data_IF_333699277061
#
_entry.id   IF_333699277061
#
_cell.length_a   1.000
_cell.length_b   1.000
_cell.length_c   1.000
_cell.angle_alpha   90.00
_cell.angle_beta   90.00
_cell.angle_gamma   90.00
#
_symmetry.space_group_name_H-M   'P 1'
#
loop_
_entity.id
_entity.type
_entity.pdbx_description
1 polymer ?
#
# COMPACT_ATOMS: atom_id res chain seq x y z
N UNK A 1 -22.69 -18.37 -0.47
CA UNK A 1 -22.06 -19.15 -1.46
C UNK A 1 -21.05 -20.18 -0.68
N UNK A 2 -21.03 -21.55 -1.41
CA UNK A 2 -20.13 -22.58 -0.94
C UNK A 2 -18.85 -22.30 -0.96
N UNK A 3 -17.86 -22.93 -0.22
CA UNK A 3 -16.22 -22.84 0.31
C UNK A 3 -15.89 -23.28 -1.53
N UNK A 4 -16.73 -23.58 -2.61
CA UNK A 4 -16.19 -24.50 -3.34
C UNK A 4 -16.03 -23.89 -4.78
N UNK A 5 -16.47 -22.72 -5.18
CA UNK A 5 -16.71 -22.14 -6.49
C UNK A 5 -15.91 -20.64 -6.85
N UNK A 6 -14.41 -21.21 -5.83
CA UNK A 6 -13.63 -20.20 -6.07
C UNK A 6 -12.06 -20.73 -6.74
N UNK A 7 -12.51 -21.25 -7.90
CA UNK A 7 -11.29 -22.31 -8.83
C UNK A 7 -11.05 -21.19 -9.34
N UNK A 8 -11.64 -20.32 -9.73
CA UNK A 8 -11.13 -19.13 -10.83
C UNK A 8 -11.04 -17.65 -10.85
N UNK A 9 -11.10 -17.58 -9.94
CA UNK A 9 -11.09 -15.73 -9.24
C UNK A 9 -9.17 -15.27 -9.10
N UNK A 10 -9.03 -14.47 -9.76
CA UNK A 10 -7.48 -13.87 -9.51
C UNK A 10 -7.30 -14.11 -7.79
N UNK A 11 -6.64 -14.42 -7.16
CA UNK A 11 -5.92 -13.98 -5.99
C UNK A 11 -6.26 -12.62 -5.51
N UNK A 12 -5.67 -11.99 -6.79
CA UNK A 12 -6.47 -9.98 -6.33
C UNK A 12 -8.21 -10.25 -6.22
N UNK A 13 -8.88 -10.66 -6.05
CA UNK A 13 -10.33 -10.52 -6.15
C UNK A 13 -11.24 -10.74 -4.91
N UNK A 14 -10.33 -12.09 -5.07
CA UNK A 14 -10.81 -12.67 -3.25
C UNK A 14 -9.99 -11.88 -2.10
N UNK A 15 -8.76 -11.31 -2.29
CA UNK A 15 -8.30 -10.26 -1.46
C UNK A 15 -9.45 -8.93 -0.91
N UNK A 16 -8.96 -8.35 -2.89
CA UNK A 16 -10.18 -6.88 -2.80
C UNK A 16 -11.66 -7.20 -1.90
N UNK A 17 -12.59 -8.54 -2.63
CA UNK A 17 -13.65 -8.40 -2.02
C UNK A 17 -13.75 -8.90 -0.64
N UNK A 18 -13.20 -9.46 0.01
CA UNK A 18 -13.01 -10.06 1.32
C UNK A 18 -12.56 -8.75 2.08
N UNK A 19 -11.76 -7.80 1.77
CA UNK A 19 -10.98 -6.53 2.18
C UNK A 19 -12.41 -5.28 2.32
N UNK A 20 -13.07 -5.34 1.35
CA UNK A 20 -14.68 -4.62 0.74
C UNK A 20 -15.57 -4.59 1.70
N UNK A 21 -15.83 -6.11 1.91
CA UNK A 21 -16.98 -6.45 2.47
C UNK A 21 -17.14 -6.49 4.23
N UNK A 22 -16.09 -6.29 4.76
CA UNK A 22 -16.27 -6.38 6.03
C UNK A 22 -15.45 -5.32 7.28
N UNK A 23 -15.77 -4.04 6.63
CA UNK A 23 -14.66 -3.80 7.74
C UNK A 23 -15.55 -2.11 8.43
N UNK A 24 -15.56 -2.89 9.56
CA UNK A 24 -15.59 -1.23 10.52
C UNK A 24 -13.89 -1.26 10.61
N UNK A 25 -13.68 0.22 11.29
CA UNK A 25 -12.50 0.85 10.56
C UNK A 25 -11.15 0.47 11.11
N UNK A 26 -10.85 -0.47 12.08
CA UNK A 26 -9.36 -0.73 12.55
C UNK A 26 -8.84 -2.36 12.52
N UNK A 27 -9.43 -3.44 12.05
CA UNK A 27 -9.28 -4.64 11.99
C UNK A 27 -8.85 -5.29 10.39
N UNK A 28 -8.90 -3.63 9.88
CA UNK A 28 -8.53 -4.10 7.86
C UNK A 28 -7.29 -5.04 7.77
N UNK A 29 -5.95 -3.66 8.07
CA UNK A 29 -4.76 -4.47 7.68
C UNK A 29 -4.48 -5.79 8.32
N UNK A 30 -5.21 -5.80 9.02
CA UNK A 30 -5.13 -7.76 10.01
C UNK A 30 -5.08 -8.51 9.36
N UNK A 31 -6.27 -8.27 8.52
CA UNK A 31 -6.90 -9.51 8.12
C UNK A 31 -6.37 -9.48 6.58
N UNK A 32 -6.20 -8.15 6.00
CA UNK A 32 -5.26 -8.27 4.85
C UNK A 32 -3.71 -9.03 4.59
N UNK A 33 -3.31 -8.42 5.45
CA UNK A 33 -1.98 -9.29 5.69
C UNK A 33 -1.87 -10.76 5.90
N UNK A 34 -2.90 -11.15 6.88
CA UNK A 34 -2.88 -12.38 7.13
C UNK A 34 -3.66 -13.42 5.71
N UNK A 35 -4.02 -12.77 4.77
CA UNK A 35 -5.07 -13.40 3.62
C UNK A 35 -3.21 -13.33 2.05
N UNK A 36 -2.55 -12.37 2.36
CA UNK A 36 -1.52 -12.44 1.63
C UNK A 36 -0.38 -13.69 2.28
N UNK A 37 -0.22 -13.69 3.56
CA UNK A 37 0.55 -15.06 3.94
C UNK A 37 -0.24 -15.86 3.28
N UNK A 38 -1.74 -16.14 3.46
CA UNK A 38 -2.09 -17.49 2.81
C UNK A 38 -2.02 -17.74 1.59
N UNK A 39 -1.79 -16.25 1.07
CA UNK A 39 -1.47 -16.51 -0.74
C UNK A 39 -0.43 -17.26 -0.87
N UNK A 40 0.75 -16.35 -0.39
CA UNK A 40 1.85 -16.71 -0.40
C UNK A 40 2.23 -18.04 -0.12
N UNK A 41 1.83 -18.76 1.00
CA UNK A 41 1.91 -20.30 1.58
C UNK A 41 1.31 -21.01 0.23
N UNK A 42 -0.25 -20.78 -0.16
CA UNK A 42 -1.05 -21.46 -1.44
C UNK A 42 -0.17 -21.78 -2.67
N UNK A 43 0.67 -20.93 -3.19
CA UNK A 43 1.78 -20.87 -3.90
C UNK A 43 1.60 -19.51 -5.00
N UNK A 44 0.24 -19.32 -5.59
CA UNK A 44 0.33 -17.84 -6.19
C UNK A 44 1.04 -17.01 -6.12
N UNK A 45 1.83 -16.62 -7.00
CA UNK A 45 3.04 -15.26 -6.61
C UNK A 45 1.91 -14.02 -6.53
N UNK A 46 2.69 -12.71 -6.16
CA UNK A 46 1.84 -11.90 -5.49
C UNK A 46 2.02 -10.88 -6.68
N UNK A 47 0.93 -10.10 -7.34
CA UNK A 47 0.94 -9.39 -8.59
C UNK A 47 1.35 -7.40 -7.83
N UNK A 48 1.50 -6.37 -8.71
CA UNK A 48 1.57 -5.08 -8.27
C UNK A 48 -0.13 -4.93 -7.93
N UNK A 49 -1.02 -5.68 -8.36
CA UNK A 49 -2.24 -5.32 -7.59
C UNK A 49 -2.44 -5.80 -6.42
N UNK A 50 -1.75 -6.87 -6.28
CA UNK A 50 -1.96 -7.10 -4.43
C UNK A 50 -1.25 -6.43 -4.08
N UNK A 51 -0.13 -5.73 -4.58
CA UNK A 51 1.14 -5.14 -3.26
C UNK A 51 -0.18 -3.36 -3.82
N UNK A 52 -0.69 -2.94 -3.86
CA UNK A 52 -1.26 -1.68 -4.51
C UNK A 52 -2.89 -1.53 -3.53
N UNK A 53 -2.88 -2.68 -3.51
CA UNK A 53 -4.04 -3.37 -2.12
C UNK A 53 -3.80 -3.06 -1.48
N UNK A 54 -2.72 -3.57 -0.51
CA UNK A 54 -2.40 -3.93 0.97
C UNK A 54 -1.81 -2.23 0.78
N UNK A 55 -1.02 -1.91 0.43
CA UNK A 55 -0.65 0.06 0.68
C UNK A 55 -2.09 0.69 0.91
N UNK A 56 -2.71 1.08 0.35
CA UNK A 56 -4.18 1.21 0.28
C UNK A 56 -5.08 1.23 1.93
N UNK A 57 -5.00 -0.56 1.91
CA UNK A 57 -5.45 -0.88 3.09
C UNK A 57 -4.46 -0.20 4.60
N UNK A 58 -3.44 0.17 3.64
CA UNK A 58 -2.36 0.40 5.34
C UNK A 58 -2.30 1.94 5.01
N UNK A 59 -2.70 3.03 4.44
CA UNK A 59 -3.24 3.80 4.27
C UNK A 59 -4.11 4.58 4.71
N UNK A 60 -5.48 3.26 4.47
CA UNK A 60 -6.75 3.74 5.16
C UNK A 60 -6.92 3.53 6.67
N UNK A 61 -5.96 2.50 7.20
CA UNK A 61 -5.93 1.79 8.69
C UNK A 61 -4.50 2.89 9.06
N UNK A 62 -3.50 3.95 8.65
CA UNK A 62 -2.68 4.46 9.59
C UNK A 62 -1.59 4.06 9.64
N UNK A 63 -0.98 2.71 8.52
CA UNK A 63 0.32 2.63 9.00
C UNK A 63 1.22 2.40 8.08
N UNK A 64 1.93 3.47 8.74
CA UNK A 64 3.03 4.22 7.75
C UNK A 64 4.36 2.75 7.57
N UNK A 65 4.45 2.41 8.73
CA UNK A 65 5.65 1.76 8.89
C UNK A 65 4.95 0.56 7.67
N UNK A 66 3.85 -0.21 7.87
CA UNK A 66 3.77 -1.04 6.73
C UNK A 66 3.96 -0.95 5.35
N UNK A 67 2.88 0.12 5.47
CA UNK A 67 3.14 0.56 3.53
C UNK A 67 4.54 0.98 3.15
N UNK A 68 5.63 1.16 3.73
CA UNK A 68 7.57 1.27 3.63
C UNK A 68 7.60 0.21 3.59
N UNK A 69 7.21 -1.00 4.09
CA UNK A 69 7.63 -2.18 4.22
C UNK A 69 6.98 -2.78 3.00
N UNK A 70 5.91 -2.89 2.26
CA UNK A 70 5.81 -3.27 1.16
C UNK A 70 5.68 -2.72 -0.20
N UNK A 71 6.50 -1.60 0.14
CA UNK A 71 7.42 -0.50 -0.75
C UNK A 71 8.52 -1.62 -1.40
N UNK A 72 9.27 -1.92 -0.03
CA UNK A 72 10.69 -2.63 -0.39
C UNK A 72 10.75 -3.94 -0.20
N UNK A 73 9.62 -4.96 -0.07
CA UNK A 73 9.00 -5.61 -0.48
C UNK A 73 8.76 -6.81 -2.17
N UNK A 74 8.43 -5.21 -2.69
CA UNK A 74 7.86 -5.14 -4.27
C UNK A 74 9.08 -6.04 -4.92
N UNK A 75 10.52 -5.47 -5.24
CA UNK A 75 11.36 -5.84 -5.66
C UNK A 75 12.14 -7.20 -5.33
N UNK A 76 11.45 -7.96 -4.69
CA UNK A 76 11.82 -9.11 -4.11
C UNK A 76 11.20 -10.18 -4.66
N UNK A 77 10.37 -9.37 -5.21
CA UNK A 77 8.60 -10.62 -6.38
C UNK A 77 9.17 -9.92 -7.85
N UNK A 78 10.23 -9.23 -8.04
CA UNK A 78 10.61 -8.93 -9.15
C UNK A 78 9.65 -8.21 -9.59
N UNK A 79 8.52 -7.42 -8.74
CA UNK A 79 7.82 -5.95 -9.06
C UNK A 79 8.51 -4.79 -8.88
N UNK A 80 7.86 -3.96 -9.24
CA UNK A 80 8.38 -2.30 -9.73
C UNK A 80 7.23 -1.64 -8.67
N UNK A 81 6.95 -1.06 -7.85
CA UNK A 81 6.46 -0.07 -6.88
C UNK A 81 5.89 1.14 -8.41
N UNK A 82 5.14 1.50 -8.34
CA UNK A 82 4.08 2.22 -8.86
C UNK A 82 3.61 3.59 -8.44
N UNK A 83 3.34 4.28 -9.24
CA UNK A 83 2.71 5.71 -8.42
C UNK A 83 1.99 5.23 -7.77
N UNK A 84 0.89 4.81 -7.60
CA UNK A 84 -0.23 4.13 -6.52
C UNK A 84 0.18 3.69 -5.40
N UNK A 85 1.56 2.77 -5.50
CA UNK A 85 1.98 2.33 -3.82
C UNK A 85 2.37 3.28 -3.41
N UNK A 86 3.23 4.21 -4.00
CA UNK A 86 3.90 5.32 -3.50
C UNK A 86 2.96 6.38 -3.06
N UNK A 87 2.09 6.65 -3.55
CA UNK A 87 1.20 7.62 -2.97
C UNK A 87 0.60 7.30 -1.66
N UNK A 88 -0.26 5.77 -2.07
CA UNK A 88 -0.71 5.25 -0.21
C UNK A 88 -0.07 5.75 0.98
N UNK A 89 1.50 5.13 -0.16
CA UNK A 89 2.66 5.32 1.32
C UNK A 89 2.61 6.33 1.81
N UNK A 90 3.20 7.41 1.04
CA UNK A 90 3.34 9.08 1.30
C UNK A 90 1.88 9.12 2.19
N UNK A 91 0.41 9.23 1.52
CA UNK A 91 -0.96 9.54 2.34
C UNK A 91 -0.81 8.94 3.93
N UNK A 92 -0.09 7.57 4.09
CA UNK A 92 -0.34 6.96 5.00
C UNK A 92 0.52 7.48 6.26
N UNK A 93 2.05 8.18 5.73
CA UNK A 93 3.26 8.95 6.47
C UNK A 93 2.54 10.27 7.10
N UNK A 94 1.55 11.08 5.93
CA UNK A 94 1.27 12.43 6.41
C UNK A 94 0.64 12.19 7.62
N UNK A 95 -0.70 11.33 7.51
CA UNK A 95 -1.64 10.57 8.17
C UNK A 95 -1.28 10.50 9.91
N UNK A 96 0.05 9.97 9.66
CA UNK A 96 1.07 10.04 11.10
C UNK A 96 1.91 10.69 11.56
N UNK A 97 2.02 12.10 10.97
CA UNK A 97 2.86 13.06 11.10
C UNK A 97 4.31 12.66 10.56
N UNK A 98 4.70 11.61 9.95
CA UNK A 98 6.36 11.31 9.53
C UNK A 98 6.53 12.34 8.20
N UNK A 99 6.48 13.27 8.53
CA UNK A 99 6.93 14.26 7.04
C UNK A 99 8.04 14.04 6.73
N UNK A 100 9.63 13.76 7.35
CA UNK A 100 10.74 13.46 6.63
C UNK A 100 10.73 11.72 5.72
N UNK A 101 9.89 10.84 6.19
CA UNK A 101 10.02 9.90 5.15
C UNK A 101 9.12 9.77 3.97
N UNK A 102 7.85 11.12 4.34
CA UNK A 102 7.00 11.10 2.99
C UNK A 102 7.66 12.02 2.09
N UNK A 103 8.87 12.73 2.31
CA UNK A 103 9.60 13.89 1.87
C UNK A 103 10.66 13.04 0.81
N UNK A 104 10.97 11.83 1.36
CA UNK A 104 11.86 10.93 1.08
C UNK A 104 11.56 9.97 0.08
N UNK A 105 10.27 9.69 0.38
CA UNK A 105 9.44 8.73 -0.68
C UNK A 105 8.96 9.59 -2.05
N UNK A 106 9.16 10.79 -1.91
CA UNK A 106 8.50 11.80 -2.77
C UNK A 106 10.11 12.06 -3.80
N UNK A 107 10.97 11.98 -3.71
CA UNK A 107 12.61 12.30 -4.18
C UNK A 107 12.90 10.97 -4.53
N UNK A 108 12.59 9.88 -4.10
CA UNK A 108 12.20 8.56 -4.84
C UNK A 108 11.78 8.21 -6.10
N UNK A 109 10.19 9.07 -6.15
CA UNK A 109 9.51 9.06 -7.50
C UNK A 109 9.91 9.60 -8.45
N UNK A 110 10.99 10.80 -8.44
CA UNK A 110 11.39 11.83 -9.14
C UNK A 110 12.78 11.34 -9.75
N UNK A 111 13.22 10.12 -8.68
CA UNK A 111 14.41 9.75 -9.26
C UNK A 111 14.16 8.28 -10.14
N UNK A 112 13.17 7.70 -9.38
CA UNK A 112 13.03 6.79 -10.20
C UNK A 112 11.80 6.64 -11.87
N UNK A 113 12.16 8.42 -12.16
CA UNK A 113 11.20 9.08 -13.84
C UNK A 113 9.39 8.95 -13.09
N UNK A 114 9.23 8.39 -12.21
CA UNK A 114 7.96 8.66 -11.91
C UNK A 114 7.38 10.03 -11.64
N UNK A 115 6.39 10.41 -12.60
CA UNK A 115 5.93 11.93 -12.44
C UNK A 115 5.13 11.67 -11.06
N UNK A 116 5.56 12.85 -10.10
CA UNK A 116 5.05 12.95 -8.81
C UNK A 116 3.29 13.44 -9.30
N UNK A 117 2.44 13.20 -8.64
CA UNK A 117 1.24 13.77 -8.75
C UNK A 117 0.47 14.96 -7.40
N UNK A 118 -0.92 15.02 -7.63
CA UNK A 118 -0.92 16.44 -6.48
C UNK A 118 -0.63 15.70 -5.23
N UNK A 119 -1.45 14.56 -4.87
CA UNK A 119 -0.73 13.96 -3.63
C UNK A 119 0.62 14.04 -3.42
N UNK A 120 1.53 13.66 -4.25
CA UNK A 120 2.84 14.06 -3.41
C UNK A 120 3.26 15.44 -3.36
N UNK A 121 3.06 15.96 -4.24
CA UNK A 121 3.05 17.62 -3.88
C UNK A 121 2.60 17.88 -3.01
N UNK A 122 1.47 18.01 -2.26
CA UNK A 122 0.49 18.32 -1.07
C UNK A 122 1.66 17.47 0.26
N UNK A 123 2.18 16.06 -0.21
CA UNK A 123 2.87 15.91 0.90
C UNK A 123 4.32 17.00 1.60
N UNK A 124 4.85 17.35 0.64
CA UNK A 124 6.24 18.63 -0.03
C UNK A 124 5.39 19.61 0.91
N UNK A 125 4.80 20.32 0.73
CA UNK A 125 3.90 21.74 0.73
C UNK A 125 4.14 21.24 2.68
N UNK A 126 3.53 20.21 3.26
CA UNK A 126 3.29 20.10 4.46
C UNK A 126 4.24 19.69 5.32
N UNK A 127 5.31 18.93 5.00
CA UNK A 127 6.70 18.76 4.99
C UNK A 127 7.51 20.27 5.08
N UNK A 128 7.40 21.00 4.55
CA UNK A 128 8.56 22.48 4.57
C UNK A 128 7.69 23.25 5.30
N UNK A 129 6.76 23.48 5.44
CA UNK A 129 5.30 24.04 6.35
C UNK A 129 6.07 23.63 7.84
N UNK A 130 6.07 22.33 8.47
CA UNK A 130 6.74 21.56 9.60
C UNK A 130 7.81 21.73 10.00
N UNK A 131 8.66 21.93 8.65
CA UNK A 131 10.00 22.15 9.21
C UNK A 131 10.99 23.84 9.58
N UNK A 132 9.71 24.74 9.21
CA UNK A 132 10.02 25.72 9.71
C UNK A 132 9.42 26.17 10.83
N UNK A 133 8.93 25.26 11.47
CA UNK A 133 8.53 26.01 13.34
C UNK A 133 9.60 25.89 14.33
#
# INVERSE_FOLDING_TARGET
ARPQDLEGAPASAVVCNAALSALDGSLQWLQAFRLFRQMLQRGPKPDVVTFNTLASVCESSGQPTRALEILREMPAYDLLPDLITYNAAISACEKAWRWVQAAQLLAEIRQGGLRPDIISHSALISATQQSHR
#
